data_IF_493375788221
#
_entry.id   IF_493375788221
#
_cell.length_a   1.000
_cell.length_b   1.000
_cell.length_c   1.000
_cell.angle_alpha   90.00
_cell.angle_beta   90.00
_cell.angle_gamma   90.00
#
_symmetry.space_group_name_H-M   'P 1'
#
loop_
_entity.id
_entity.type
_entity.pdbx_description
1 polymer ?
#
# COMPACT_ATOMS: atom_id res chain seq x y z
N UNK A 1 21.04 -11.12 1.96
CA UNK A 1 19.63 -11.56 1.72
C UNK A 1 18.82 -10.87 1.08
N UNK A 2 18.39 -11.39 0.00
CA UNK A 2 17.42 -10.35 -1.09
C UNK A 2 16.13 -10.11 -0.49
N UNK A 3 15.92 -8.65 0.38
CA UNK A 3 14.24 -8.25 0.23
C UNK A 3 13.55 -7.94 -0.72
N UNK A 4 12.98 -9.25 -0.91
CA UNK A 4 12.06 -9.04 -2.27
C UNK A 4 11.08 -8.37 -1.84
N UNK A 5 11.08 -7.02 -2.93
CA UNK A 5 9.97 -6.03 -2.64
C UNK A 5 8.85 -6.64 -3.25
N UNK A 6 7.97 -6.99 -2.05
CA UNK A 6 6.59 -7.65 -2.61
C UNK A 6 5.42 -6.49 -1.94
N UNK A 7 4.43 -6.69 -2.36
CA UNK A 7 3.38 -6.26 -2.58
C UNK A 7 2.66 -6.24 -0.30
N UNK A 8 2.45 -5.00 0.21
CA UNK A 8 2.01 -5.49 1.61
C UNK A 8 0.31 -5.04 1.73
N UNK A 9 -0.26 -5.69 2.68
CA UNK A 9 -1.23 -5.60 2.52
C UNK A 9 -1.51 -5.11 4.47
N UNK A 10 -1.73 -3.83 4.92
CA UNK A 10 -2.82 -3.74 6.13
C UNK A 10 -3.85 -3.55 5.95
N UNK A 11 -4.16 -4.66 6.99
CA UNK A 11 -5.64 -4.30 7.63
C UNK A 11 -6.18 -3.61 8.29
N UNK A 12 -7.64 -2.82 8.51
CA UNK A 12 -7.86 -1.98 9.26
C UNK A 12 -9.37 -2.37 9.48
N UNK A 13 -9.62 -3.17 10.70
CA UNK A 13 -11.07 -3.47 11.13
C UNK A 13 -12.07 -2.03 10.84
N UNK A 14 -13.24 -1.94 10.56
CA UNK A 14 -13.96 -0.94 10.37
C UNK A 14 -14.22 -0.30 11.36
N UNK A 15 -13.83 -0.27 12.62
CA UNK A 15 -13.99 0.37 14.05
C UNK A 15 -12.42 1.30 14.15
N UNK A 16 -11.75 0.45 13.57
CA UNK A 16 -10.10 1.07 13.46
C UNK A 16 -10.08 2.27 12.38
N UNK A 17 -10.96 2.08 11.32
CA UNK A 17 -10.81 2.75 10.39
C UNK A 17 -12.34 4.11 10.62
N UNK A 18 -12.92 3.71 11.13
CA UNK A 18 -14.07 4.62 11.73
C UNK A 18 -13.49 5.92 12.86
N UNK A 19 -12.61 5.18 13.68
CA UNK A 19 -11.66 6.36 14.79
C UNK A 19 -10.75 6.95 14.12
N UNK A 20 -10.40 7.00 12.87
CA UNK A 20 -9.49 7.42 11.99
C UNK A 20 -8.07 7.08 11.71
N UNK A 21 -8.00 5.81 12.09
CA UNK A 21 -6.49 5.19 11.78
C UNK A 21 -5.96 5.36 10.41
N UNK A 22 -6.91 5.42 9.59
CA UNK A 22 -6.54 5.66 7.82
C UNK A 22 -5.50 6.97 7.90
N UNK A 23 -6.41 8.14 8.46
CA UNK A 23 -5.76 9.31 8.14
C UNK A 23 -4.08 9.47 9.51
N UNK A 24 -3.89 8.50 10.65
CA UNK A 24 -2.68 8.11 10.94
C UNK A 24 -1.62 7.68 10.01
N UNK A 25 -2.13 6.74 9.01
CA UNK A 25 -1.37 5.72 8.32
C UNK A 25 -1.25 6.52 7.15
N UNK A 26 -2.01 7.13 6.68
CA UNK A 26 -1.98 8.56 5.57
C UNK A 26 -0.58 9.07 5.72
N UNK A 27 -0.48 9.85 6.87
CA UNK A 27 0.38 10.79 7.68
C UNK A 27 1.55 10.21 7.69
N UNK A 28 1.61 9.26 7.80
CA UNK A 28 3.33 8.66 8.30
C UNK A 28 3.68 8.21 6.93
N UNK A 29 2.61 7.53 5.92
CA UNK A 29 2.99 7.37 4.52
C UNK A 29 3.53 8.35 3.93
N UNK A 30 2.59 9.52 4.22
CA UNK A 30 3.59 11.03 3.13
C UNK A 30 4.73 11.47 4.02
N UNK A 31 4.82 11.40 5.42
CA UNK A 31 5.95 11.70 5.52
C UNK A 31 7.18 10.99 5.38
N UNK A 32 6.97 9.59 5.35
CA UNK A 32 8.07 9.03 4.55
C UNK A 32 7.93 8.85 2.99
N UNK A 33 7.02 9.70 2.07
CA UNK A 33 7.02 9.66 0.26
C UNK A 33 7.68 11.15 0.10
N UNK A 34 7.52 12.17 1.58
CA UNK A 34 7.73 13.37 1.40
C UNK A 34 9.59 13.77 1.29
N UNK A 35 9.59 12.51 2.76
CA UNK A 35 11.53 12.74 3.28
C UNK A 35 12.31 11.89 2.05
N UNK A 36 12.16 11.48 1.54
CA UNK A 36 12.83 11.00 -0.04
C UNK A 36 12.67 11.17 -1.72
N UNK A 37 11.89 12.56 -1.02
CA UNK A 37 11.87 13.37 -2.24
C UNK A 37 10.84 12.40 -3.57
N UNK A 38 9.47 12.17 -2.88
CA UNK A 38 8.44 11.18 -3.66
C UNK A 38 9.54 10.22 -4.85
N UNK A 39 9.89 9.19 -4.12
CA UNK A 39 10.45 8.06 -4.98
C UNK A 39 9.39 7.44 -5.53
N UNK A 40 9.69 7.02 -7.34
CA UNK A 40 8.91 6.67 -7.89
C UNK A 40 8.45 5.35 -8.05
N UNK A 41 6.83 5.01 -8.33
CA UNK A 41 6.40 3.99 -7.99
C UNK A 41 5.59 3.44 -6.31
N UNK A 42 5.89 4.40 -5.33
CA UNK A 42 5.90 4.30 -4.03
C UNK A 42 4.42 4.98 -4.30
N UNK A 43 3.37 4.39 -4.06
CA UNK A 43 2.05 4.34 -4.13
C UNK A 43 1.30 3.80 -3.12
N UNK A 44 0.35 3.84 -2.31
CA UNK A 44 -0.54 3.38 -1.45
C UNK A 44 -1.67 3.26 -2.03
N UNK A 45 -2.62 2.49 -1.65
CA UNK A 45 -4.02 2.12 -2.38
C UNK A 45 -5.11 1.60 -1.37
N UNK A 46 -6.17 1.71 -1.51
CA UNK A 46 -6.89 1.03 -0.73
C UNK A 46 -8.61 0.98 -1.03
N UNK A 47 -9.21 -0.07 -0.80
CA UNK A 47 -10.35 -0.87 -0.78
C UNK A 47 -11.29 -1.48 0.30
N UNK A 48 -12.72 -1.65 0.09
CA UNK A 48 -13.06 -1.81 1.39
C UNK A 48 -13.45 -3.58 0.79
N UNK A 49 -13.17 -4.29 1.78
CA UNK A 49 -13.51 -5.64 1.69
C UNK A 49 -15.17 -5.67 0.94
N UNK A 50 -15.33 -6.87 0.54
CA UNK A 50 -16.64 -7.22 0.18
C UNK A 50 -17.85 -7.20 0.90
N UNK A 51 -17.64 -7.45 2.41
CA UNK A 51 -17.99 -7.64 3.58
C UNK A 51 -18.74 -6.20 4.16
N UNK A 52 -17.82 -5.61 4.09
CA UNK A 52 -17.93 -3.97 3.95
C UNK A 52 -16.90 -3.59 5.71
N UNK A 53 -16.56 -4.90 6.45
CA UNK A 53 -16.28 -5.41 7.96
C UNK A 53 -14.82 -4.52 8.43
N UNK A 54 -13.90 -4.61 6.90
CA UNK A 54 -12.24 -4.33 6.84
C UNK A 54 -12.42 -3.66 5.94
N UNK A 55 -11.37 -2.05 6.15
CA UNK A 55 -11.04 -2.05 5.16
C UNK A 55 -9.28 -2.14 4.40
N UNK A 56 -9.02 -2.82 3.71
CA UNK A 56 -7.84 -3.16 3.36
C UNK A 56 -6.76 -1.94 2.61
N UNK A 57 -5.69 -1.59 3.18
CA UNK A 57 -4.50 -0.73 1.79
C UNK A 57 -3.48 -1.84 2.09
N UNK A 58 -3.03 -1.38 0.60
CA UNK A 58 -1.48 -2.26 -0.20
C UNK A 58 -0.98 -1.00 -0.53
N UNK A 59 0.46 -1.42 -0.50
CA UNK A 59 1.68 -0.98 -0.44
C UNK A 59 2.49 -0.91 -1.62
N UNK A 60 3.30 -0.37 -2.84
CA UNK A 60 3.89 -0.79 -3.87
C UNK A 60 5.07 -1.86 -3.17
N UNK A 61 5.86 -2.27 -4.21
CA UNK A 61 6.98 -2.78 -3.51
C UNK A 61 7.73 -1.74 -3.35
N UNK A 62 7.69 -0.82 -4.09
CA UNK A 62 8.70 0.41 -4.12
C UNK A 62 8.79 0.89 -2.50
N UNK A 63 7.15 0.94 -1.62
CA UNK A 63 7.18 1.64 -0.48
C UNK A 63 8.23 0.67 0.60
N UNK A 64 8.37 -0.66 0.63
CA UNK A 64 8.48 -1.32 1.60
C UNK A 64 9.85 -0.50 2.37
N UNK A 65 10.99 -0.60 1.59
CA UNK A 65 12.15 -0.01 2.09
C UNK A 65 11.80 1.65 2.67
N UNK A 66 11.04 1.91 2.83
CA UNK A 66 11.12 3.51 3.44
C UNK A 66 9.67 3.73 4.00
N UNK A 67 8.86 2.33 4.28
CA UNK A 67 7.83 2.43 5.55
C UNK A 67 8.48 1.10 6.10
N UNK A 68 8.56 0.28 6.23
CA UNK A 68 9.15 -1.00 6.96
C UNK A 68 9.06 -1.05 8.48
N UNK A 69 9.31 0.11 8.85
CA UNK A 69 8.74 0.42 10.47
C UNK A 69 7.39 0.77 10.46
N UNK A 70 6.30 1.25 9.97
CA UNK A 70 5.04 1.03 9.35
C UNK A 70 4.13 0.17 9.37
N UNK A 71 5.06 -1.02 8.39
CA UNK A 71 4.56 -1.87 8.05
C UNK A 71 4.40 -3.01 9.29
N UNK A 72 5.57 -2.97 10.03
CA UNK A 72 6.09 -3.64 11.07
C UNK A 72 4.88 -3.30 12.62
N UNK A 73 4.41 -2.13 12.51
CA UNK A 73 3.81 -1.43 13.51
C UNK A 73 2.14 -2.30 13.15
N UNK A 74 1.71 -2.04 12.03
CA UNK A 74 0.90 -2.65 11.69
C UNK A 74 0.22 -3.78 10.96
N UNK A 75 1.64 -4.67 11.66
CA UNK A 75 1.15 -6.22 11.28
C UNK A 75 1.19 -6.78 9.49
N UNK A 76 1.70 -5.40 9.00
CA UNK A 76 1.69 -6.16 8.13
C UNK A 76 1.39 -7.56 7.14
N UNK A 77 0.77 -7.58 5.83
CA UNK A 77 0.76 -9.00 5.49
C UNK A 77 1.29 -9.03 4.13
N UNK A 78 2.81 -9.63 3.69
CA UNK A 78 3.05 -9.73 2.36
C UNK A 78 1.99 -10.72 1.56
N UNK A 79 1.58 -9.56 0.15
CA UNK A 79 0.84 -10.66 -1.06
C UNK A 79 1.27 -10.36 -2.37
N UNK A 80 0.81 -11.44 -2.71
CA UNK A 80 0.66 -10.40 -4.56
C UNK A 80 0.30 -9.65 -4.84
N UNK A 81 0.31 -9.18 -6.02
CA UNK A 81 0.31 -7.90 -6.63
C UNK A 81 -1.58 -8.02 -6.54
N UNK A 82 -2.23 -7.35 -5.57
CA UNK A 82 -3.57 -7.16 -5.22
C UNK A 82 -4.18 -7.34 -7.06
N UNK A 83 -5.67 -7.17 -6.81
CA UNK A 83 -6.33 -7.03 -7.83
C UNK A 83 -6.86 -5.39 -8.22
N UNK A 84 -6.56 -5.25 -9.06
CA UNK A 84 -6.82 -3.80 -9.45
C UNK A 84 -8.62 -3.43 -9.25
N UNK A 85 -9.22 -4.50 -9.60
CA UNK A 85 -10.21 -3.95 -9.41
C UNK A 85 -10.86 -3.27 -8.40
N UNK A 86 -11.75 -2.46 -7.90
CA UNK A 86 -12.29 -1.49 -6.87
C UNK A 86 -11.09 -1.23 -5.72
N UNK A 87 -9.47 -0.58 -6.46
CA UNK A 87 -8.81 -0.36 -5.60
C UNK A 87 -8.44 1.14 -6.04
N UNK A 88 -8.56 1.57 -5.02
CA UNK A 88 -8.38 3.62 -5.39
C UNK A 88 -7.33 4.28 -4.70
N UNK A 89 -6.38 4.77 -5.72
CA UNK A 89 -5.14 4.93 -5.05
C UNK A 89 -5.18 6.30 -3.89
N UNK A 90 -4.78 6.09 -2.97
CA UNK A 90 -5.03 7.35 -1.60
C UNK A 90 -3.29 8.09 -1.66
N UNK A 91 -2.81 7.89 -2.16
CA UNK A 91 -1.29 8.23 -2.32
C UNK A 91 -0.16 8.15 -2.83
N UNK A 92 0.63 9.11 -3.38
CA UNK A 92 1.93 8.55 -4.18
C UNK A 92 2.07 8.46 -5.56
N UNK A 93 2.90 7.92 -6.04
CA UNK A 93 3.33 7.67 -7.89
C UNK A 93 2.96 6.25 -7.75
N UNK A 94 2.07 5.69 -8.85
CA UNK A 94 1.67 4.67 -9.73
C UNK A 94 2.27 4.84 -10.96
N UNK A 95 3.35 5.60 -11.20
CA UNK A 95 3.85 5.80 -12.83
C UNK A 95 4.98 4.51 -13.08
N UNK A 96 5.45 4.04 -11.71
CA UNK A 96 6.50 2.90 -11.63
C UNK A 96 5.82 1.77 -11.98
N UNK A 97 4.13 1.52 -11.99
CA UNK A 97 3.97 0.25 -11.73
C UNK A 97 3.59 0.25 -13.19
N UNK A 98 4.24 1.02 -14.20
CA UNK A 98 3.42 0.52 -15.83
C UNK A 98 4.60 0.05 -16.48
N UNK A 99 4.52 -1.29 -16.75
CA UNK A 99 5.17 -2.14 -17.90
C UNK A 99 6.50 -2.90 -18.05
N UNK A 100 6.76 -3.48 -16.41
CA UNK A 100 7.03 -4.78 -16.33
C UNK A 100 6.75 -5.93 -15.49
N UNK A 101 5.43 -5.40 -15.29
CA UNK A 101 4.96 -6.48 -14.14
C UNK A 101 3.76 -6.60 -14.66
N UNK A 102 3.81 -6.56 -16.04
CA UNK A 102 2.47 -7.00 -16.97
C UNK A 102 3.01 -7.81 -18.06
N UNK A 103 2.67 -9.55 -18.14
CA UNK A 103 2.44 -10.34 -18.82
C UNK A 103 1.19 -9.84 -19.52
N UNK A 104 1.07 -9.00 -20.73
CA UNK A 104 0.20 -9.18 -21.72
C UNK A 104 0.51 -9.64 -22.40
N UNK A 105 0.72 -10.91 -22.45
CA UNK A 105 0.61 -11.77 -24.13
C UNK A 105 -0.67 -11.11 -24.62
N UNK A 106 -0.65 -10.92 -25.68
CA UNK A 106 -1.94 -10.64 -26.73
C UNK A 106 -1.18 -10.14 -28.01
#
# INVERSE_FOLDING_TARGET
>A
MAITMGWHRIRLSRQEYESGEMNLLLGAFRAAYIGRNGPVGMAMFGCWADDGECYFVYTTPSSVRHITPLLDAYSASRIDKPNPVGLSLIYGDESGLSSREVGFEA
#
